data_IF_100146845058
#
_entry.id   IF_100146845058
#
_cell.length_a   1.000
_cell.length_b   1.000
_cell.length_c   1.000
_cell.angle_alpha   90.00
_cell.angle_beta   90.00
_cell.angle_gamma   90.00
#
_symmetry.space_group_name_H-M   'P 1'
#
loop_
_entity.id
_entity.type
_entity.pdbx_description
1 polymer ?
#
# COMPACT_ATOMS: atom_id res chain seq x y z
N UNK A 1 -13.64 7.21 2.95
CA UNK A 1 -13.12 6.01 2.80
C UNK A 1 -14.60 5.15 3.26
N UNK A 2 -15.11 4.23 2.11
CA UNK A 2 -16.38 3.78 3.10
C UNK A 2 -15.80 2.07 3.53
N UNK A 3 -16.91 1.58 4.45
CA UNK A 3 -16.36 0.52 5.15
C UNK A 3 -15.85 -0.69 4.29
N UNK A 4 -17.01 -0.53 3.51
CA UNK A 4 -15.79 -1.80 2.42
C UNK A 4 -14.70 -1.56 1.61
N UNK A 5 -14.64 -0.23 1.45
CA UNK A 5 -13.19 0.03 0.37
C UNK A 5 -12.01 -0.12 2.11
N UNK A 6 -12.10 -0.01 3.16
CA UNK A 6 -11.43 -0.16 4.48
C UNK A 6 -11.12 -1.57 4.46
N UNK A 7 -12.23 -2.88 4.49
CA UNK A 7 -12.20 -4.14 4.47
C UNK A 7 -11.64 -4.80 3.15
N UNK A 8 -11.43 -4.06 2.12
CA UNK A 8 -10.85 -4.50 0.95
C UNK A 8 -9.17 -4.20 0.88
N UNK A 9 -8.92 -2.80 1.53
CA UNK A 9 -7.71 -2.47 1.71
C UNK A 9 -7.06 -3.38 3.09
N UNK A 10 -7.79 -3.89 3.87
CA UNK A 10 -7.15 -5.09 5.01
C UNK A 10 -6.61 -6.33 4.32
N UNK A 11 -7.74 -6.20 4.05
CA UNK A 11 -7.46 -7.86 3.32
C UNK A 11 -6.26 -7.89 2.25
N UNK A 12 -6.14 -7.16 1.18
CA UNK A 12 -4.57 -6.83 0.65
C UNK A 12 -3.41 -6.91 1.20
N UNK A 13 -3.70 -5.89 2.64
CA UNK A 13 -2.59 -6.12 3.46
C UNK A 13 -2.21 -6.81 3.79
N UNK A 14 -3.19 -7.91 4.78
CA UNK A 14 -3.07 -9.42 5.27
C UNK A 14 -2.47 -10.24 4.07
N UNK A 15 -3.10 -10.09 2.88
CA UNK A 15 -2.58 -10.82 1.75
C UNK A 15 -0.84 -10.91 1.22
N UNK A 16 -0.44 -9.38 1.66
CA UNK A 16 0.51 -9.58 2.20
C UNK A 16 1.91 -9.66 2.83
N UNK A 17 1.04 -9.29 3.71
CA UNK A 17 1.87 -10.03 5.75
C UNK A 17 1.71 -11.53 5.83
N UNK A 18 2.63 -12.09 5.15
CA UNK A 18 2.86 -13.58 5.15
C UNK A 18 3.20 -14.36 6.86
N UNK A 19 4.07 -13.13 7.07
CA UNK A 19 4.49 -13.66 8.52
C UNK A 19 3.41 -13.27 9.70
N UNK A 20 1.76 -12.52 9.57
CA UNK A 20 0.94 -12.04 10.26
C UNK A 20 1.70 -11.45 11.67
N UNK A 21 2.72 -10.50 10.92
CA UNK A 21 3.12 -9.54 12.29
C UNK A 21 2.75 -8.44 12.26
N UNK A 22 1.78 -7.79 11.15
CA UNK A 22 0.94 -6.67 11.60
C UNK A 22 1.65 -5.87 10.66
N UNK A 23 2.51 -5.62 10.30
CA UNK A 23 3.83 -5.36 9.53
C UNK A 23 3.71 -5.64 8.02
N UNK A 24 4.20 -4.71 6.99
CA UNK A 24 5.02 -4.92 5.32
C UNK A 24 6.33 -4.40 5.42
N UNK A 25 7.60 -5.42 5.03
CA UNK A 25 8.73 -4.97 4.63
C UNK A 25 9.12 -4.51 3.43
N UNK A 26 9.81 -3.91 2.90
CA UNK A 26 10.18 -3.91 1.19
C UNK A 26 10.15 -5.16 0.51
N UNK A 27 10.30 -6.34 0.61
CA UNK A 27 10.50 -7.88 0.15
C UNK A 27 9.22 -8.26 0.01
N UNK A 28 7.98 -7.82 1.46
CA UNK A 28 6.25 -8.09 0.84
C UNK A 28 6.31 -7.43 -0.42
N UNK A 29 6.20 -6.15 -0.71
CA UNK A 29 5.90 -5.46 -1.68
C UNK A 29 6.71 -6.11 -2.87
N UNK A 30 7.81 -6.49 -3.26
CA UNK A 30 8.54 -6.90 -3.81
C UNK A 30 7.85 -8.28 -4.58
N UNK A 31 6.93 -8.76 -3.56
CA UNK A 31 6.06 -9.86 -3.96
C UNK A 31 5.00 -10.14 -4.48
N UNK A 32 4.78 -8.75 -5.23
CA UNK A 32 3.94 -8.27 -5.74
C UNK A 32 3.96 -8.41 -7.81
N UNK A 33 3.68 -9.56 -8.76
CA UNK A 33 4.10 -9.57 -9.81
C UNK A 33 4.25 -8.10 -10.78
N UNK A 34 3.16 -7.62 -10.52
CA UNK A 34 2.23 -6.53 -11.65
C UNK A 34 3.21 -5.23 -11.03
N UNK A 35 3.76 -5.46 -9.60
CA UNK A 35 4.38 -4.26 -9.26
C UNK A 35 6.38 -4.44 -9.70
N UNK A 36 6.62 -5.84 -9.94
CA UNK A 36 8.11 -6.32 -10.44
C UNK A 36 7.99 -5.56 -11.97
N UNK A 37 7.17 -5.65 -12.52
CA UNK A 37 7.21 -5.06 -14.38
C UNK A 37 6.50 -3.45 -14.05
N UNK A 38 6.24 -3.01 -13.22
CA UNK A 38 5.81 -1.54 -13.54
C UNK A 38 7.16 -0.75 -13.24
N UNK A 39 7.45 0.19 -14.23
CA UNK A 39 8.75 1.07 -14.47
C UNK A 39 8.85 2.12 -13.50
N UNK A 40 7.97 2.43 -12.27
CA UNK A 40 7.96 3.07 -11.37
C UNK A 40 7.29 2.54 -10.21
N UNK A 41 8.02 1.05 -9.75
CA UNK A 41 7.93 0.05 -8.75
C UNK A 41 8.92 0.80 -7.63
N UNK A 42 9.91 1.06 -7.92
CA UNK A 42 11.04 1.62 -6.90
C UNK A 42 10.30 2.48 -6.27
N UNK A 43 9.82 3.81 -6.98
CA UNK A 43 9.14 4.81 -6.35
C UNK A 43 7.70 4.99 -5.72
N UNK A 44 7.11 3.55 -5.93
CA UNK A 44 5.93 3.51 -5.19
C UNK A 44 6.59 2.40 -4.25
N UNK A 45 7.61 1.81 -4.01
CA UNK A 45 7.66 1.11 -3.02
C UNK A 45 8.58 1.92 -1.98
N UNK A 46 9.42 3.14 -2.22
CA UNK A 46 10.11 3.94 -1.46
C UNK A 46 8.58 4.69 -0.93
N UNK A 47 7.94 5.51 -1.79
CA UNK A 47 6.84 6.02 -0.79
C UNK A 47 5.76 5.03 0.06
N UNK A 48 5.82 4.19 0.11
CA UNK A 48 5.11 3.13 1.22
C UNK A 48 6.52 3.11 2.75
N UNK A 49 7.76 3.64 2.40
CA UNK A 49 8.42 3.70 3.64
C UNK A 49 9.29 5.39 4.11
N UNK A 50 8.34 6.45 3.16
CA UNK A 50 8.90 7.68 2.98
C UNK A 50 9.18 8.24 5.00
N UNK A 51 8.15 7.93 5.54
CA UNK A 51 7.37 8.57 6.47
C UNK A 51 7.63 7.36 7.65
N UNK A 52 7.84 6.20 7.35
CA UNK A 52 8.63 4.88 8.48
C UNK A 52 9.91 5.43 9.03
N UNK A 53 10.05 4.71 10.08
CA UNK A 53 11.25 4.69 11.34
C UNK A 53 12.21 3.41 11.28
N UNK A 54 11.14 2.25 10.90
CA UNK A 54 11.74 1.02 11.07
C UNK A 54 11.96 0.18 10.13
N UNK A 55 11.61 0.92 8.71
CA UNK A 55 11.95 0.09 7.36
C UNK A 55 10.08 -1.12 7.27
N UNK A 56 9.57 -0.55 7.88
CA UNK A 56 7.97 -1.41 8.34
C UNK A 56 6.89 -0.53 8.07
N UNK A 57 5.54 -1.14 7.56
CA UNK A 57 4.81 0.22 7.31
C UNK A 57 3.48 -0.98 8.09
N UNK A 58 2.89 -0.19 8.70
CA UNK A 58 1.63 -0.68 9.37
C UNK A 58 0.38 -0.53 8.63
N UNK A 59 -1.12 -1.51 8.89
CA UNK A 59 -2.50 -0.78 8.12
C UNK A 59 -2.71 0.77 7.74
N UNK A 60 -2.16 1.53 8.68
CA UNK A 60 -2.88 2.64 8.81
C UNK A 60 -1.56 3.64 7.86
N UNK A 61 -0.60 3.39 7.80
CA UNK A 61 0.69 3.60 6.68
C UNK A 61 -0.01 3.65 5.27
N UNK A 62 0.20 2.03 5.22
CA UNK A 62 -0.40 1.76 4.11
C UNK A 62 -1.62 2.06 3.38
N UNK A 63 -2.92 2.32 4.27
CA UNK A 63 -3.81 2.95 3.72
C UNK A 63 -3.43 4.69 3.07
N UNK A 64 -2.44 5.38 3.90
CA UNK A 64 -2.23 6.41 3.87
C UNK A 64 -1.86 7.28 2.13
N UNK A 65 -0.60 6.23 2.38
CA UNK A 65 -0.18 5.89 1.02
C UNK A 65 -1.24 5.71 -0.32
N UNK A 66 -1.92 4.61 -0.05
CA UNK A 66 -3.02 4.79 -0.98
C UNK A 66 -4.35 5.55 -1.19
N UNK A 67 -4.47 6.73 -0.20
CA UNK A 67 -5.34 7.29 -0.52
C UNK A 67 -4.93 8.70 -1.52
N UNK A 68 -3.50 8.62 -1.56
CA UNK A 68 -2.56 10.01 -2.41
C UNK A 68 -3.84 8.88 -3.59
N UNK A 69 -3.31 7.93 -4.38
CA UNK A 69 -4.10 7.67 -5.47
C UNK A 69 -5.48 7.73 -5.74
N UNK A 70 -6.27 8.07 -5.05
CA UNK A 70 -7.72 8.12 -5.33
C UNK A 70 -7.88 8.68 -6.60
N UNK A 71 -8.90 8.23 -7.27
CA UNK A 71 -9.13 9.53 -8.31
C UNK A 71 -9.51 10.80 -7.78
N UNK A 72 -8.97 11.80 -9.17
CA UNK A 72 -9.81 13.21 -8.57
C UNK A 72 -10.91 13.27 -9.10
N UNK A 73 -12.07 13.51 -8.09
CA UNK A 73 -13.44 13.59 -8.71
C UNK A 73 -13.27 14.67 -10.10
N UNK A 74 -13.25 13.98 -11.52
CA UNK A 74 -13.82 15.13 -12.61
C UNK A 74 -15.48 15.85 -11.56
N UNK A 75 -15.20 17.13 -11.63
CA UNK A 75 -16.25 17.86 -11.62
C UNK A 75 -17.20 17.56 -12.71
N UNK A 76 -18.18 17.28 -12.24
CA UNK A 76 -19.34 17.05 -13.14
C UNK A 76 -19.95 18.54 -13.91
N UNK A 77 -19.12 19.04 -14.75
CA UNK A 77 -19.66 20.16 -15.67
C UNK A 77 -21.01 19.73 -16.18
#
# INVERSE_FOLDING_TARGET
VTPNQIERLYSRFTSLDKNDCGTLSREDFLRIPELAINPLSERIVHSFFAESHDDRVNFLQFMRVLAHFRPIRKNRE
#
